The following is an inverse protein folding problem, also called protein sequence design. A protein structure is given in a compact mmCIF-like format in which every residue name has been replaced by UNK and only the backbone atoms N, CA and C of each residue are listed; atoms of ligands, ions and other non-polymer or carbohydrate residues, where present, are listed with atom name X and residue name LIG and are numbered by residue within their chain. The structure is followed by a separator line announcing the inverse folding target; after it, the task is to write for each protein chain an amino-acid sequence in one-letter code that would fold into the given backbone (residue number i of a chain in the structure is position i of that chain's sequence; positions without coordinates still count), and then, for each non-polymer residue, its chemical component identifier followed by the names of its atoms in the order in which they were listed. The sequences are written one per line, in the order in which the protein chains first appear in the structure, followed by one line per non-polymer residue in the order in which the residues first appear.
data_IF_931173967120
#
_entry.id   IF_931173967120
#
_cell.length_a   1.000
_cell.length_b   1.000
_cell.length_c   1.000
_cell.angle_alpha   90.00
_cell.angle_beta   90.00
_cell.angle_gamma   90.00
#
_symmetry.space_group_name_H-M   'P 1'
#
loop_
_entity.id
_entity.type
_entity.pdbx_description
1 polymer ?
#
# COMPACT_ATOMS: atom_id res chain seq x y z
N UNK A 1 -11.10 -9.62 -26.59
CA UNK A 1 -11.32 -8.87 -25.99
C UNK A 1 -10.61 -7.81 -25.11
N UNK A 2 -11.10 -6.88 -25.49
CA UNK A 2 -10.48 -5.94 -24.38
C UNK A 2 -11.20 -5.47 -23.65
N UNK A 3 -10.94 -5.98 -22.18
CA UNK A 3 -12.18 -5.44 -20.91
C UNK A 3 -11.33 -4.06 -20.70
N UNK A 4 -12.58 -3.18 -20.88
CA UNK A 4 -12.45 -2.00 -20.48
C UNK A 4 -11.15 -1.38 -18.81
N UNK A 5 -10.67 -1.14 -18.73
CA UNK A 5 -9.68 -0.46 -18.36
C UNK A 5 -10.12 -0.13 -16.88
N UNK A 6 -11.50 0.04 -16.86
CA UNK A 6 -11.53 0.84 -15.57
C UNK A 6 -12.68 -0.38 -14.93
N UNK A 7 -13.12 -1.01 -15.86
CA UNK A 7 -14.22 -2.23 -15.17
C UNK A 7 -12.88 -3.21 -14.70
N UNK A 8 -11.89 -3.51 -15.20
CA UNK A 8 -10.07 -4.13 -14.57
C UNK A 8 -10.05 -3.78 -13.29
N UNK A 9 -9.62 -2.31 -13.90
CA UNK A 9 -9.50 -2.35 -12.44
C UNK A 9 -9.79 -2.02 -10.85
N UNK A 10 -11.20 -1.65 -11.15
CA UNK A 10 -12.27 -1.65 -10.05
C UNK A 10 -12.48 -2.93 -9.58
N UNK A 11 -12.61 -4.01 -10.10
CA UNK A 11 -12.45 -5.56 -9.75
C UNK A 11 -11.49 -5.63 -8.89
N UNK A 12 -10.12 -5.41 -9.51
CA UNK A 12 -9.11 -5.63 -8.28
C UNK A 12 -8.68 -4.75 -7.52
N UNK A 13 -9.33 -3.51 -7.04
CA UNK A 13 -9.26 -3.11 -6.51
C UNK A 13 -10.34 -3.47 -4.85
N UNK A 14 -11.56 -3.79 -5.63
CA UNK A 14 -12.12 -5.10 -4.24
C UNK A 14 -11.13 -6.32 -4.15
N UNK A 15 -10.81 -6.94 -4.73
CA UNK A 15 -10.38 -8.14 -4.43
C UNK A 15 -8.51 -7.34 -3.51
N UNK A 16 -8.20 -6.70 -3.75
CA UNK A 16 -7.18 -6.06 -2.89
C UNK A 16 -7.40 -5.81 -1.71
N UNK A 17 -9.03 -4.51 -1.05
CA UNK A 17 -9.65 -4.23 -0.59
C UNK A 17 -10.04 -4.95 0.78
N UNK A 18 -11.00 -6.30 0.01
CA UNK A 18 -10.75 -7.35 0.61
C UNK A 18 -10.35 -8.45 1.58
N UNK A 19 -9.15 -8.70 0.67
CA UNK A 19 -7.87 -9.25 0.77
C UNK A 19 -6.70 -8.61 2.32
N UNK A 20 -6.91 -6.95 2.26
CA UNK A 20 -6.95 -5.57 3.25
C UNK A 20 -7.32 -5.81 4.72
N UNK A 21 -8.63 -5.99 4.22
CA UNK A 21 -9.64 -6.39 5.52
C UNK A 21 -9.35 -7.66 6.51
N UNK A 22 -9.10 -8.58 5.68
CA UNK A 22 -8.99 -10.05 5.88
C UNK A 22 -7.92 -10.18 6.92
N UNK A 23 -6.67 -9.66 6.25
CA UNK A 23 -5.64 -9.76 7.05
C UNK A 23 -5.19 -8.51 8.22
N UNK A 24 -6.08 -7.43 8.01
CA UNK A 24 -6.31 -6.70 9.33
C UNK A 24 -7.43 -7.16 10.16
N UNK A 25 -8.13 -7.95 9.99
CA UNK A 25 -8.93 -8.61 11.18
C UNK A 25 -8.00 -9.97 11.57
N UNK A 26 -7.58 -10.86 10.75
CA UNK A 26 -6.50 -11.52 11.51
C UNK A 26 -5.91 -11.01 12.15
N UNK A 27 -5.06 -9.95 12.21
CA UNK A 27 -4.32 -8.91 12.98
C UNK A 27 -4.53 -9.13 14.02
N UNK A 28 -5.96 -8.98 14.49
CA UNK A 28 -6.32 -7.76 15.67
C UNK A 28 -7.04 -9.38 16.00
N UNK A 29 -7.81 -10.44 15.30
CA UNK A 29 -7.68 -11.64 16.69
C UNK A 29 -6.77 -12.20 17.18
N UNK A 30 -5.66 -12.03 16.63
CA UNK A 30 -4.48 -12.77 17.15
C UNK A 30 -3.72 -11.72 18.47
N UNK A 31 -4.67 -10.03 18.61
CA UNK A 31 -3.50 -9.25 19.44
C UNK A 31 -3.19 -10.10 20.45
N UNK A 32 -4.00 -9.94 21.65
CA UNK A 32 -4.13 -10.98 23.17
C UNK A 32 -2.87 -11.74 23.23
N UNK A 33 -2.83 -12.57 21.84
CA UNK A 33 -1.36 -13.84 22.06
C UNK A 33 0.12 -13.09 21.51
N UNK A 34 -0.23 -11.97 20.79
CA UNK A 34 1.30 -10.79 20.27
C UNK A 34 1.51 -10.33 21.22
N UNK A 35 0.22 -9.64 21.45
CA UNK A 35 0.97 -8.28 23.34
C UNK A 35 1.83 -9.05 24.23
N UNK A 36 1.66 -10.15 24.68
CA UNK A 36 2.02 -10.83 25.42
C UNK A 36 3.27 -11.82 25.04
N UNK A 37 3.60 -11.77 23.99
CA UNK A 37 4.62 -12.71 23.16
C UNK A 37 6.12 -11.71 22.95
N UNK A 38 7.06 -12.30 22.55
CA UNK A 38 8.53 -11.74 22.34
C UNK A 38 8.61 -10.65 21.87
N UNK A 39 9.33 -9.79 22.02
CA UNK A 39 9.34 -8.15 21.15
C UNK A 39 9.73 -8.30 19.96
N UNK A 40 9.99 -9.02 19.55
CA UNK A 40 10.16 -9.44 18.11
C UNK A 40 8.74 -9.37 17.42
N UNK A 41 7.56 -10.03 18.07
CA UNK A 41 6.32 -10.53 17.41
C UNK A 41 6.00 -9.13 17.84
N UNK A 42 5.82 -8.24 18.68
CA UNK A 42 5.59 -7.22 18.40
C UNK A 42 5.72 -6.12 17.23
N UNK A 43 7.10 -6.16 17.29
CA UNK A 43 7.89 -5.59 16.23
C UNK A 43 7.11 -5.82 14.38
N UNK A 44 7.21 -6.84 14.63
CA UNK A 44 6.79 -7.58 12.90
C UNK A 44 5.19 -6.85 12.80
N UNK A 45 4.15 -7.21 14.16
CA UNK A 45 2.97 -6.75 14.29
C UNK A 45 2.97 -5.46 13.74
N UNK A 46 3.80 -4.97 14.27
CA UNK A 46 3.54 -3.15 14.04
C UNK A 46 3.68 -2.60 12.59
N UNK A 47 4.97 -3.53 11.78
CA UNK A 47 5.48 -3.19 10.53
C UNK A 47 4.09 -4.03 9.15
N UNK A 48 3.62 -5.24 9.81
CA UNK A 48 2.21 -5.62 8.86
C UNK A 48 1.37 -4.45 9.09
N UNK A 49 1.07 -4.51 10.16
CA UNK A 49 -0.15 -2.74 10.42
C UNK A 49 0.38 -1.76 9.68
N UNK A 50 1.41 -1.24 9.58
CA UNK A 50 2.01 -0.04 9.13
C UNK A 50 1.13 -0.43 7.29
N UNK A 51 1.93 -1.37 7.14
CA UNK A 51 1.96 -1.84 5.45
C UNK A 51 0.76 -2.20 4.89
N UNK A 52 -0.17 -2.47 5.55
CA UNK A 52 -1.89 -2.71 5.45
C UNK A 52 -2.56 -1.19 5.20
N UNK A 53 -2.34 -0.48 6.12
CA UNK A 53 -2.91 0.42 6.37
C UNK A 53 -2.00 1.65 5.15
N UNK A 54 -0.91 1.26 4.59
CA UNK A 54 -0.40 1.61 3.18
C UNK A 54 -1.39 0.88 2.10
N UNK A 55 -1.74 -0.54 2.15
CA UNK A 55 -2.48 -0.60 1.00
C UNK A 55 -3.77 0.30 0.62
N UNK A 56 -4.10 -0.02 2.36
CA UNK A 56 -5.53 0.26 2.47
C UNK A 56 -5.75 2.31 2.03
N UNK A 57 -4.39 2.92 2.15
CA UNK A 57 -4.71 4.62 1.34
C UNK A 57 -4.29 4.54 0.41
N UNK A 58 -3.72 3.26 -0.74
CA UNK A 58 -3.39 3.41 -1.74
C UNK A 58 -4.93 2.67 -2.57
N UNK A 59 -5.27 1.94 -2.26
CA UNK A 59 -6.79 1.60 -2.88
C UNK A 59 -7.79 2.85 -2.72
N UNK A 60 -7.84 3.55 -1.64
CA UNK A 60 -8.78 4.80 -0.94
C UNK A 60 -8.68 5.77 -2.45
N UNK A 61 -7.21 5.93 -2.29
CA UNK A 61 -6.57 6.88 -3.54
C UNK A 61 -6.98 6.71 -4.84
N UNK A 62 -6.56 5.25 -5.32
CA UNK A 62 -6.95 5.29 -6.45
C UNK A 62 -8.54 4.63 -7.10
N UNK A 63 -9.06 4.27 -6.27
CA UNK A 63 -10.49 4.31 -5.91
C UNK A 63 -11.37 5.58 -6.44
N UNK A 64 -10.81 6.77 -5.54
CA UNK A 64 -11.23 8.19 -5.71
C UNK A 64 -10.75 8.63 -7.29
N UNK A 65 -9.83 8.67 -7.60
CA UNK A 65 -9.48 8.50 -9.26
C UNK A 65 -10.33 7.99 -9.92
N UNK A 66 -10.43 6.73 -9.72
CA UNK A 66 -11.44 5.71 -10.60
C UNK A 66 -12.69 6.81 -10.78
N UNK A 67 -13.52 6.83 -9.72
CA UNK A 67 -14.57 7.26 -9.78
C UNK A 67 -14.98 8.88 -10.25
N UNK A 68 -13.53 9.31 -10.16
CA UNK A 68 -13.64 11.26 -10.68
C UNK A 68 -13.30 11.29 -12.35
N UNK A 69 -13.27 9.98 -12.60
CA UNK A 69 -12.52 10.10 -14.19
C UNK A 69 -13.49 8.91 -14.86
N UNK A 70 -14.09 9.03 -16.06
CA UNK A 70 -14.90 8.20 -16.83
C UNK A 70 -14.41 7.62 -17.86
N UNK A 71 -12.98 8.01 -18.21
CA UNK A 71 -12.61 7.36 -19.77
C UNK A 71 -10.71 7.04 -18.68
N UNK A 72 -10.75 6.01 -19.73
CA UNK A 72 -9.47 5.53 -19.14
C UNK A 72 -8.03 6.42 -19.67
N UNK A 73 -8.21 7.34 -20.91
CA UNK A 73 -7.08 8.02 -20.67
C UNK A 73 -7.40 8.94 -19.76
N UNK A 74 -8.34 9.92 -18.94
CA UNK A 74 -7.99 10.82 -17.81
C UNK A 74 -7.93 9.71 -16.52
N UNK A 75 -8.32 8.39 -16.82
CA UNK A 75 -7.92 7.44 -15.24
C UNK A 75 -6.15 7.50 -15.18
N UNK A 76 -6.08 6.61 -16.21
CA UNK A 76 -4.40 6.48 -16.45
C UNK A 76 -3.81 7.49 -15.84
N UNK A 77 -4.07 8.66 -16.68
CA UNK A 77 -3.14 10.15 -16.52
C UNK A 77 -3.09 10.42 -14.95
N UNK A 78 -4.22 10.81 -14.22
CA UNK A 78 -4.22 10.64 -12.83
C UNK A 78 -3.54 9.64 -11.97
N UNK A 79 -3.60 8.30 -12.52
CA UNK A 79 -3.15 7.15 -11.86
C UNK A 79 -1.80 7.41 -11.91
N UNK A 80 -1.10 7.60 -12.71
CA UNK A 80 -0.15 7.87 -12.98
C UNK A 80 1.29 9.12 -12.30
N UNK A 81 0.18 9.95 -12.00
CA UNK A 81 0.44 11.20 -11.03
C UNK A 81 0.56 10.98 -10.21
N UNK A 82 -0.73 10.14 -9.62
CA UNK A 82 -0.59 9.71 -7.92
C UNK A 82 0.80 9.01 -7.65
N UNK A 83 0.90 7.46 -8.96
CA UNK A 83 2.12 6.60 -9.00
C UNK A 83 3.42 7.37 -8.51
N UNK A 84 3.70 8.53 -9.17
CA UNK A 84 5.30 9.31 -9.25
C UNK A 84 5.13 9.85 -7.98
N UNK A 85 4.16 10.24 -7.18
CA UNK A 85 4.56 11.39 -6.00
C UNK A 85 5.23 10.00 -4.92
N UNK A 86 3.96 9.09 -4.91
CA UNK A 86 4.20 7.74 -3.87
C UNK A 86 5.44 7.01 -3.95
N UNK A 87 5.73 7.02 -5.75
CA UNK A 87 7.34 6.29 -6.02
C UNK A 87 8.61 7.16 -5.21
N UNK A 88 8.64 8.86 -5.93
CA UNK A 88 9.24 9.36 -5.13
C UNK A 88 9.42 9.38 -3.66
N UNK A 89 8.14 8.85 -2.85
CA UNK A 89 8.09 9.45 -1.69
C UNK A 89 8.85 8.16 -0.85
N UNK A 90 8.37 6.84 -1.71
CA UNK A 90 9.12 5.99 -1.21
C UNK A 90 10.70 5.60 -1.63
N UNK A 91 10.99 6.11 -2.90
CA UNK A 91 12.88 5.91 -2.76
C UNK A 91 13.56 6.62 -2.29
N UNK A 92 12.68 7.90 -2.02
CA UNK A 92 13.15 9.06 -0.49
C UNK A 92 13.27 7.92 0.80
N UNK A 93 12.23 7.43 0.90
CA UNK A 93 12.54 6.80 2.07
C UNK A 93 13.55 5.79 2.22
N UNK A 94 13.37 4.92 1.02
CA UNK A 94 14.15 3.57 0.91
C UNK A 94 15.50 3.85 1.21
N UNK A 95 16.19 5.04 0.76
CA UNK A 95 16.99 5.68 0.23
C UNK A 95 17.61 6.22 1.68
N UNK A 96 16.90 7.02 2.05
CA UNK A 96 17.09 6.89 4.16
C UNK A 96 17.09 6.03 4.76
N UNK A 97 16.64 4.92 4.88
CA UNK A 97 16.74 3.40 5.13
C UNK A 97 18.43 3.36 4.81
N UNK A 98 19.08 3.24 3.96
CA UNK A 98 19.50 2.22 3.16
C UNK A 98 21.37 3.21 3.82
N UNK A 99 20.87 4.02 4.49
CA UNK A 99 22.21 5.43 4.56
C UNK A 99 22.22 5.74 6.25
N UNK A 100 21.03 4.96 6.86
CA UNK A 100 21.30 4.90 8.48
C UNK A 100 22.35 4.32 9.05
N UNK A 101 23.43 4.78 9.64
CA UNK A 101 24.04 3.99 10.06
C UNK A 101 24.07 3.64 11.68
N UNK A 102 23.39 4.58 12.58
CA UNK A 102 22.69 3.60 14.00
C UNK A 102 21.47 4.40 13.70
N UNK A 103 20.22 3.13 14.48
CA UNK A 103 18.97 3.80 14.45
C UNK A 103 18.99 5.11 14.97
N UNK A 104 18.21 5.91 14.49
CA UNK A 104 17.77 7.51 15.04
C UNK A 104 16.92 7.51 16.82
N UNK A 105 16.89 8.37 17.12
CA UNK A 105 15.85 8.27 18.16
C UNK A 105 13.74 8.20 17.76
N UNK A 106 14.21 8.02 16.59
CA UNK A 106 12.57 7.91 15.81
C UNK A 106 12.95 6.85 14.54
N UNK A 107 13.67 5.90 15.20
CA UNK A 107 13.30 4.84 13.93
C UNK A 107 12.53 4.26 13.40
N UNK A 108 11.47 3.84 15.22
CA UNK A 108 10.31 3.57 14.76
C UNK A 108 9.33 3.98 13.97
N UNK A 109 9.13 5.21 13.66
CA UNK A 109 8.79 6.46 13.08
C UNK A 109 9.13 6.25 11.75
N UNK A 110 10.15 6.24 11.25
CA UNK A 110 10.77 5.97 10.21
C UNK A 110 10.37 4.79 9.78
N UNK A 111 10.77 3.59 10.16
CA UNK A 111 10.17 2.06 9.78
C UNK A 111 8.87 2.00 9.12
N UNK A 112 8.05 2.74 10.35
CA UNK A 112 6.39 2.47 10.19
C UNK A 112 5.81 2.91 8.79
N UNK A 113 6.68 4.65 8.82
CA UNK A 113 7.00 5.41 7.70
C UNK A 113 6.75 4.46 6.45
N UNK A 114 8.15 3.55 6.42
CA UNK A 114 8.61 2.95 4.87
C UNK A 114 7.59 1.49 4.62
N UNK A 115 7.11 1.16 5.90
CA UNK A 115 6.32 -0.20 5.55
C UNK A 115 4.68 0.71 5.06
N UNK A 116 4.67 1.36 5.54
CA UNK A 116 3.41 2.36 4.78
C UNK A 116 3.45 2.55 3.31
N UNK A 117 4.67 3.28 3.30
CA UNK A 117 4.86 3.05 1.65
C UNK A 117 5.14 2.12 1.09
N UNK A 118 5.45 0.92 1.06
CA UNK A 118 6.28 0.09 0.47
C UNK A 118 4.56 -0.67 0.50
N UNK A 119 3.36 -0.58 1.66
CA UNK A 119 1.75 -1.40 1.17
C UNK A 119 1.27 -0.55 0.02
N UNK A 120 1.49 1.45 -0.23
CA UNK A 120 1.28 1.92 -0.86
C UNK A 120 1.55 1.38 -2.77
N UNK A 121 3.28 1.07 -2.58
CA UNK A 121 3.66 0.80 -3.76
C UNK A 121 3.41 -0.42 -4.01
N UNK A 122 2.79 -1.89 -3.27
CA UNK A 122 2.62 -2.87 -3.88
C UNK A 122 0.91 -3.39 -4.09
N UNK A 123 0.13 -2.20 -4.14
CA UNK A 123 -1.02 -1.80 -4.83
C UNK A 123 -0.94 -1.30 -5.98
N UNK A 124 -0.15 -0.12 -6.30
CA UNK A 124 0.27 0.83 -7.25
C UNK A 124 0.89 -0.34 -8.15
N UNK A 125 1.88 -1.41 -7.73
CA UNK A 125 2.01 -1.93 -9.11
C UNK A 125 1.33 -3.26 -8.94
N UNK A 126 0.29 -3.67 -8.29
CA UNK A 126 -0.97 -4.78 -8.89
C UNK A 126 -1.73 -3.96 -9.64
N UNK A 127 -2.14 -2.51 -9.60
CA UNK A 127 -2.79 -2.15 -10.65
C UNK A 127 -2.27 -1.96 -11.67
N UNK A 128 -0.93 -1.16 -11.70
CA UNK A 128 0.06 -0.86 -13.41
C UNK A 128 0.11 -2.01 -13.66
N UNK A 129 0.31 -3.26 -13.08
CA UNK A 129 -0.17 -5.12 -14.08
C UNK A 129 -1.36 -5.06 -15.06
N UNK A 130 -2.13 -4.84 -14.03
CA UNK A 130 -3.82 -4.87 -14.92
C UNK A 130 -3.94 -3.69 -15.87
N UNK A 131 -3.68 -2.70 -15.70
CA UNK A 131 -3.54 -1.51 -16.90
C UNK A 131 -3.04 -2.08 -18.42
N UNK A 132 -1.40 -2.79 -17.93
CA UNK A 132 -0.89 -3.66 -18.67
C UNK A 132 -1.20 -4.22 -19.32
N UNK A 133 -2.19 -5.52 -18.94
CA UNK A 133 -2.55 -6.66 -19.31
C UNK A 133 -4.52 -6.42 -20.21
N UNK A 134 -4.83 -5.06 -19.86
CA UNK A 134 -6.39 -4.83 -20.27
C UNK A 134 -6.33 -4.52 -22.15
#
# INVERSE_FOLDING_TARGET
MSTDTHTAVESQLYDLFDNTKYELSELNQNKSLVLNGPDNKLIKRGLDISYLQGQKKAIDAIDTILKNNHDDTSFITNFNTYTLTTLDSYNHSFTNFKNIDYPPADYDVILAHHYTLMGQKSVIDAVNSTITQS
#
